data_IF_214336797129
#
_entry.id   IF_214336797129
#
_cell.length_a   1.000
_cell.length_b   1.000
_cell.length_c   1.000
_cell.angle_alpha   90.00
_cell.angle_beta   90.00
_cell.angle_gamma   90.00
#
_symmetry.space_group_name_H-M   'P 1'
#
loop_
_entity.id
_entity.type
_entity.pdbx_description
1 polymer ?
#
# COMPACT_ATOMS: atom_id res chain seq x y z
N UNK A 1 -11.52 -6.47 -13.10
CA UNK A 1 -12.28 -7.85 -12.69
C UNK A 1 -12.12 -7.64 -11.02
N UNK A 2 -13.88 -8.11 -10.75
CA UNK A 2 -13.79 -8.19 -9.33
C UNK A 2 -13.44 -9.39 -8.33
N UNK A 3 -12.85 -9.79 -7.46
CA UNK A 3 -12.65 -10.54 -7.06
C UNK A 3 -14.43 -11.33 -6.63
N UNK A 4 -13.41 -12.84 -6.98
CA UNK A 4 -14.62 -13.80 -6.43
C UNK A 4 -14.92 -13.87 -4.60
N UNK A 5 -16.24 -14.27 -4.20
CA UNK A 5 -16.28 -14.40 -2.40
C UNK A 5 -15.15 -14.88 -1.75
N UNK A 6 -14.86 -15.94 -2.74
CA UNK A 6 -13.30 -17.09 -2.13
C UNK A 6 -12.27 -16.51 -2.47
N UNK A 7 -11.82 -15.49 -3.00
CA UNK A 7 -10.63 -14.90 -3.01
C UNK A 7 -10.88 -13.62 -1.81
N UNK A 8 -11.72 -13.32 -1.34
CA UNK A 8 -11.93 -12.38 -0.21
C UNK A 8 -11.88 -12.86 1.08
N UNK A 9 -11.41 -14.09 0.94
CA UNK A 9 -11.28 -14.69 2.43
C UNK A 9 -10.06 -14.75 3.32
N UNK A 10 -10.25 -14.18 4.52
CA UNK A 10 -9.11 -14.65 5.10
C UNK A 10 -8.93 -16.12 6.02
N UNK A 11 -7.56 -16.59 6.21
CA UNK A 11 -7.94 -17.47 7.47
C UNK A 11 -8.62 -17.99 8.60
N UNK A 12 -8.25 -16.37 9.31
CA UNK A 12 -8.91 -15.74 10.07
C UNK A 12 -9.63 -14.48 10.29
N UNK A 13 -11.52 -14.95 10.01
CA UNK A 13 -12.32 -14.15 10.02
C UNK A 13 -12.86 -12.86 10.81
N UNK A 14 -12.04 -13.31 11.78
CA UNK A 14 -11.66 -12.38 13.25
C UNK A 14 -12.61 -10.88 12.86
N UNK A 15 -12.90 -9.76 13.67
CA UNK A 15 -12.54 -8.71 13.69
C UNK A 15 -11.50 -8.06 13.61
N UNK A 16 -10.95 -7.24 12.40
CA UNK A 16 -9.63 -6.64 11.54
C UNK A 16 -8.98 -5.56 13.04
N UNK A 17 -10.37 -4.66 13.71
CA UNK A 17 -10.22 -3.90 14.21
C UNK A 17 -9.52 -4.55 15.45
N UNK A 18 -9.71 -5.61 16.04
CA UNK A 18 -9.17 -6.58 17.53
C UNK A 18 -7.58 -7.01 17.39
N UNK A 19 -7.44 -7.35 15.73
CA UNK A 19 -6.41 -7.68 15.89
C UNK A 19 -5.14 -6.24 15.58
N UNK A 20 -5.61 -5.61 14.68
CA UNK A 20 -4.73 -4.10 14.52
C UNK A 20 -4.85 -3.41 16.05
N UNK A 21 -5.54 -3.35 17.10
CA UNK A 21 -5.98 -2.75 18.28
C UNK A 21 -4.41 -2.45 19.00
N UNK A 22 -3.83 -3.67 19.36
CA UNK A 22 -2.42 -3.95 19.89
C UNK A 22 -1.26 -2.86 18.94
N UNK A 23 -0.63 -2.23 19.29
CA UNK A 23 0.34 -1.31 18.06
C UNK A 23 1.71 -2.30 18.20
N UNK A 24 2.30 -1.72 17.14
CA UNK A 24 3.48 -2.33 16.37
C UNK A 24 4.32 -1.47 15.93
N UNK A 25 4.95 -0.93 17.09
CA UNK A 25 6.44 -0.25 16.77
C UNK A 25 7.66 -0.39 16.12
N UNK A 26 7.32 -1.18 14.76
CA UNK A 26 8.46 -2.08 13.85
C UNK A 26 8.44 -2.29 12.91
N UNK A 27 9.33 -2.07 12.21
CA UNK A 27 8.94 -2.39 10.61
C UNK A 27 8.98 -3.64 9.84
N UNK A 28 8.03 -3.86 9.05
CA UNK A 28 7.37 -5.31 8.73
C UNK A 28 8.82 -5.93 7.79
N UNK A 29 9.51 -4.79 7.03
CA UNK A 29 10.18 -5.40 5.49
C UNK A 29 11.74 -4.88 6.29
N UNK A 30 12.85 -5.44 5.71
CA UNK A 30 14.28 -5.44 6.22
C UNK A 30 14.45 -3.76 5.41
N UNK A 31 16.04 -3.29 5.58
CA UNK A 31 15.67 -1.95 5.55
C UNK A 31 16.86 -1.83 4.16
N UNK A 32 16.68 -2.70 3.17
CA UNK A 32 16.94 -2.67 1.86
C UNK A 32 15.79 -2.28 1.29
N UNK A 33 14.35 -2.94 1.89
CA UNK A 33 13.35 -2.61 0.98
C UNK A 33 13.02 -0.94 1.54
N UNK A 34 13.16 -0.61 2.24
CA UNK A 34 13.12 0.87 3.24
C UNK A 34 13.39 1.73 2.33
N UNK A 35 15.03 1.24 1.65
CA UNK A 35 15.68 2.28 1.26
C UNK A 35 15.34 2.45 -0.37
N UNK A 36 15.17 1.78 -0.97
CA UNK A 36 14.34 1.24 -1.96
C UNK A 36 13.06 1.69 -2.14
N UNK A 37 12.72 1.87 -1.30
CA UNK A 37 11.04 2.82 -1.31
C UNK A 37 10.87 4.11 -0.78
N UNK A 38 11.71 4.62 -0.30
CA UNK A 38 12.10 5.27 0.23
C UNK A 38 12.64 6.55 -1.31
N UNK A 39 13.48 5.93 -2.01
CA UNK A 39 14.03 6.25 -3.55
C UNK A 39 12.98 6.12 -4.12
N UNK A 40 12.25 5.79 -4.50
CA UNK A 40 11.33 5.20 -5.62
C UNK A 40 10.31 7.17 -5.04
N UNK A 41 9.70 6.75 -3.99
CA UNK A 41 9.00 8.44 -3.24
C UNK A 41 9.63 9.64 -3.71
N UNK A 42 11.31 9.32 -3.56
CA UNK A 42 12.15 10.50 -4.20
C UNK A 42 12.36 10.73 -5.75
N UNK A 43 11.96 9.67 -6.32
CA UNK A 43 12.26 10.09 -7.95
C UNK A 43 10.97 9.85 -8.06
N UNK A 44 9.40 10.05 -7.46
CA UNK A 44 8.08 10.13 -8.32
C UNK A 44 6.86 10.98 -7.52
N UNK A 45 7.98 11.52 -6.08
CA UNK A 45 6.96 12.38 -5.54
C UNK A 45 7.50 13.72 -5.95
N UNK A 46 6.81 15.10 -5.96
CA UNK A 46 7.37 16.53 -6.09
C UNK A 46 7.19 16.89 -4.73
N UNK A 47 7.99 17.78 -4.59
CA UNK A 47 8.03 19.15 -3.05
C UNK A 47 6.24 19.54 -3.31
N UNK A 48 5.86 20.19 -2.01
CA UNK A 48 4.38 20.81 -1.75
C UNK A 48 3.70 19.55 -2.40
N UNK A 49 3.48 18.51 -2.53
CA UNK A 49 2.56 17.51 -2.80
C UNK A 49 2.25 17.20 -1.90
N UNK A 50 0.70 17.27 -1.81
CA UNK A 50 -0.58 16.64 -0.63
C UNK A 50 -0.59 15.16 -0.74
N UNK A 51 -0.36 14.27 -0.01
CA UNK A 51 -0.45 13.06 0.16
C UNK A 51 -1.22 12.23 1.18
N UNK A 52 -2.16 11.59 0.76
CA UNK A 52 -2.83 10.41 1.24
C UNK A 52 -1.52 8.98 1.43
N UNK A 53 -1.20 8.82 2.73
CA UNK A 53 -0.55 7.58 3.24
C UNK A 53 -1.42 7.06 4.25
N UNK A 54 -2.26 5.61 2.72
CA UNK A 54 -3.50 4.88 2.88
C UNK A 54 -2.59 3.56 3.38
N UNK A 55 -3.64 3.15 4.53
CA UNK A 55 -2.83 2.15 5.32
C UNK A 55 -1.81 2.15 6.17
N UNK A 56 -1.27 3.50 6.86
CA UNK A 56 -0.14 3.95 7.41
C UNK A 56 0.04 3.18 9.16
N UNK A 57 0.81 3.56 9.46
CA UNK A 57 1.31 3.13 10.75
C UNK A 57 2.28 3.82 11.19
N UNK A 58 3.32 4.40 12.35
CA UNK A 58 4.53 5.03 13.17
C UNK A 58 5.37 5.19 11.95
N UNK A 59 5.55 5.33 10.87
CA UNK A 59 6.51 5.70 9.84
C UNK A 59 5.87 5.37 8.14
N UNK A 60 5.79 6.23 7.37
CA UNK A 60 5.00 6.40 6.12
C UNK A 60 6.82 6.38 5.30
N UNK A 61 8.14 5.99 5.62
CA UNK A 61 9.07 5.53 4.67
C UNK A 61 9.53 7.08 3.27
N UNK A 62 8.79 8.30 3.89
CA UNK A 62 8.76 9.22 2.96
C UNK A 62 10.60 9.91 3.09
N UNK A 63 10.59 10.29 1.47
CA UNK A 63 12.46 10.84 2.19
C UNK A 63 12.57 12.34 2.76
N UNK A 64 13.18 12.37 4.09
CA UNK A 64 13.61 13.39 4.44
C UNK A 64 14.17 14.54 3.96
N UNK A 65 14.44 14.34 3.18
CA UNK A 65 15.23 15.87 2.17
C UNK A 65 13.67 16.39 1.57
N UNK A 66 12.53 16.01 1.27
CA UNK A 66 11.37 17.01 0.60
C UNK A 66 10.19 17.30 1.56
N UNK A 67 9.87 18.24 2.12
CA UNK A 67 8.68 19.16 2.29
C UNK A 67 7.56 18.68 1.29
N UNK A 68 6.55 18.54 1.75
CA UNK A 68 5.06 18.02 1.47
C UNK A 68 4.37 19.57 1.60
N UNK A 69 3.45 19.22 1.04
CA UNK A 69 2.28 20.40 1.38
C UNK A 69 1.67 19.86 2.80
N UNK A 70 0.88 18.80 2.62
CA UNK A 70 0.56 17.89 3.91
C UNK A 70 0.38 16.92 3.59
N UNK A 71 0.40 15.79 4.69
CA UNK A 71 0.16 14.09 4.62
C UNK A 71 -0.96 13.52 5.34
N UNK A 72 -1.92 13.18 4.97
CA UNK A 72 -2.48 12.93 5.26
C UNK A 72 -2.38 11.11 5.66
N UNK A 73 -2.85 11.04 7.18
CA UNK A 73 -2.45 9.13 7.05
C UNK A 73 -3.81 8.40 7.31
N UNK A 74 -3.85 7.18 6.95
CA UNK A 74 -5.41 6.37 7.20
C UNK A 74 -4.75 5.19 7.87
N UNK A 75 -5.38 4.82 9.13
CA UNK A 75 -4.74 3.23 9.67
C UNK A 75 -6.35 3.10 10.14
N UNK A 76 -5.65 1.27 11.03
CA UNK A 76 -6.86 0.99 12.06
C UNK A 76 -6.32 0.94 13.85
N UNK A 77 -4.93 1.87 13.78
CA UNK A 77 -3.89 1.86 15.10
C UNK A 77 -3.85 3.08 15.26
N UNK A 78 -4.70 3.40 16.39
CA UNK A 78 -4.14 4.99 16.88
C UNK A 78 -3.00 5.20 17.32
N UNK A 79 -2.54 4.80 18.18
CA UNK A 79 -1.25 4.71 18.76
C UNK A 79 0.01 4.42 17.53
N UNK A 80 -0.36 3.69 16.89
CA UNK A 80 0.46 3.90 15.74
C UNK A 80 0.59 5.10 14.90
N UNK A 81 -0.15 5.29 14.30
CA UNK A 81 -0.76 6.91 13.62
C UNK A 81 -0.23 8.20 14.42
N UNK A 82 -0.58 8.50 15.75
CA UNK A 82 -0.06 9.11 16.47
C UNK A 82 0.94 9.59 16.94
N UNK A 83 2.42 8.10 16.56
CA UNK A 83 3.50 8.17 16.45
C UNK A 83 4.16 8.62 15.66
N UNK A 84 3.41 8.55 14.54
CA UNK A 84 4.28 8.96 13.30
C UNK A 84 4.57 10.88 12.75
N UNK A 85 5.80 11.01 12.71
CA UNK A 85 6.40 12.50 13.08
C UNK A 85 6.05 13.02 11.52
N UNK A 86 5.89 12.39 10.48
CA UNK A 86 5.60 12.57 9.17
C UNK A 86 3.72 12.79 8.56
N UNK A 87 2.75 12.36 9.89
CA UNK A 87 1.39 12.75 9.29
C UNK A 87 0.79 14.02 9.51
N UNK A 88 0.52 14.92 9.38
CA UNK A 88 -0.35 16.46 9.68
C UNK A 88 -0.89 16.25 10.06
N UNK A 89 -1.63 15.34 9.61
CA UNK A 89 -3.63 14.60 10.27
C UNK A 89 -3.63 13.05 9.78
N UNK A 90 -4.55 12.22 10.38
CA UNK A 90 -5.15 11.21 10.52
C UNK A 90 -6.49 10.73 10.60
N UNK A 91 -6.97 9.47 10.42
CA UNK A 91 -8.36 9.36 10.64
C UNK A 91 -7.88 7.53 10.64
N UNK A 92 -9.32 7.13 11.78
CA UNK A 92 -9.20 5.72 11.34
C UNK A 92 -10.09 5.60 11.00
N UNK A 93 -9.99 4.29 10.22
CA UNK A 93 -11.34 3.53 9.67
C UNK A 93 -10.90 1.83 8.87
N UNK A 94 -12.13 1.00 9.59
CA UNK A 94 -11.77 -0.42 8.57
C UNK A 94 -12.44 -0.20 7.16
N UNK A 95 -11.34 -0.13 6.42
CA UNK A 95 -11.50 -0.24 5.03
C UNK A 95 -12.52 -1.21 4.20
N UNK A 96 -12.42 -2.86 5.23
CA UNK A 96 -13.15 -3.69 4.83
C UNK A 96 -14.66 -3.67 5.33
N UNK A 97 -14.88 -2.90 6.24
CA UNK A 97 -16.53 -2.72 6.66
C UNK A 97 -17.01 -1.28 6.30
N UNK A 98 -16.29 0.03 6.07
CA UNK A 98 -16.61 0.85 5.26
C UNK A 98 -15.82 1.53 4.29
N UNK A 99 -15.70 1.22 3.08
CA UNK A 99 -14.66 1.08 1.69
C UNK A 99 -14.69 2.74 1.42
N UNK A 100 -16.08 3.43 1.71
CA UNK A 100 -16.02 4.89 1.10
C UNK A 100 -15.26 5.78 2.52
N UNK A 101 -14.00 6.55 1.52
CA UNK A 101 -13.26 7.05 2.62
C UNK A 101 -13.84 8.87 2.81
N UNK A 102 -13.71 9.37 3.64
CA UNK A 102 -14.05 10.36 4.03
C UNK A 102 -13.58 11.68 3.56
N UNK A 103 -12.97 11.37 2.55
CA UNK A 103 -11.91 12.76 2.02
C UNK A 103 -13.05 13.23 0.73
N UNK A 104 -12.57 14.64 0.11
CA UNK A 104 -13.05 15.49 -0.72
C UNK A 104 -12.56 14.63 -2.48
N UNK A 105 -13.46 14.89 -3.18
CA UNK A 105 -12.94 14.28 -4.33
C UNK A 105 -11.70 15.35 -4.86
N UNK A 106 -10.71 14.65 -5.99
CA UNK A 106 -9.60 15.58 -6.43
C UNK A 106 -8.96 16.70 -5.43
N UNK A 107 -8.44 16.27 -4.31
CA UNK A 107 -7.75 16.88 -3.10
C UNK A 107 -6.44 16.27 -3.00
N UNK A 108 -6.06 15.07 -3.35
CA UNK A 108 -4.62 14.94 -2.82
C UNK A 108 -3.47 14.81 -4.60
N UNK A 109 -2.71 14.87 -4.64
CA UNK A 109 -1.87 14.66 -5.50
C UNK A 109 -1.24 13.06 -5.69
N UNK A 110 -1.01 12.35 -4.33
CA UNK A 110 -0.27 11.33 -4.68
C UNK A 110 -1.26 10.26 -3.33
N UNK A 111 -1.45 9.16 -3.53
CA UNK A 111 -1.80 8.59 -2.67
C UNK A 111 -0.78 7.17 -2.72
N UNK A 112 -0.47 6.69 -1.42
CA UNK A 112 0.74 5.72 -1.17
C UNK A 112 -0.01 4.27 -0.30
N UNK A 113 0.64 3.44 -0.84
CA UNK A 113 -0.04 2.40 -0.04
C UNK A 113 1.32 1.15 0.32
N UNK A 114 2.03 1.70 1.32
CA UNK A 114 3.39 0.28 1.78
C UNK A 114 3.06 -1.16 2.30
N UNK A 115 2.62 -2.33 1.92
CA UNK A 115 3.14 -3.22 2.62
C UNK A 115 1.74 -3.62 3.23
N UNK A 116 0.86 -3.16 2.32
CA UNK A 116 -0.76 -3.35 3.42
C UNK A 116 -1.77 -3.81 2.32
N UNK A 117 -1.44 -3.49 0.72
CA UNK A 117 -3.09 -3.63 0.27
C UNK A 117 -3.65 -5.22 0.14
N UNK A 118 -2.53 -5.88 0.37
CA UNK A 118 -2.80 -7.66 0.30
C UNK A 118 -3.99 -8.04 1.79
N UNK A 119 -4.42 -6.63 2.38
CA UNK A 119 -5.52 -7.23 3.36
C UNK A 119 -6.95 -6.88 3.01
N UNK A 120 -6.96 -5.65 1.96
CA UNK A 120 -8.34 -5.05 1.45
C UNK A 120 -9.18 -6.38 0.98
N UNK A 121 -10.19 -6.61 1.14
CA UNK A 121 -11.22 -7.41 1.09
C UNK A 121 -12.27 -6.99 -0.10
N UNK A 122 -12.17 -6.13 -0.14
CA UNK A 122 -12.88 -4.55 -1.59
C UNK A 122 -11.82 -4.22 -1.83
N UNK A 123 -10.89 -4.27 -2.82
CA UNK A 123 -9.62 -3.45 -3.07
C UNK A 123 -10.10 -2.62 -4.58
N UNK A 124 -11.24 -3.09 -5.38
CA UNK A 124 -12.20 -2.46 -6.35
C UNK A 124 -13.02 -1.17 -6.01
N UNK A 125 -13.42 -1.52 -4.23
CA UNK A 125 -14.61 -0.22 -4.07
C UNK A 125 -12.86 1.25 -3.98
N UNK A 126 -11.80 0.71 -2.95
CA UNK A 126 -11.16 1.37 -2.48
C UNK A 126 -10.23 1.42 -3.73
N UNK A 127 -9.45 0.77 -4.35
CA UNK A 127 -9.29 1.68 -5.95
C UNK A 127 -10.05 2.64 -6.16
N UNK A 128 -11.56 2.42 -6.66
CA UNK A 128 -12.60 3.62 -6.99
C UNK A 128 -12.22 4.71 -5.97
N UNK A 129 -12.58 4.61 -5.00
CA UNK A 129 -12.06 6.04 -3.80
C UNK A 129 -10.76 6.47 -4.41
N UNK A 130 -9.64 5.80 -4.21
CA UNK A 130 -8.43 6.10 -4.56
C UNK A 130 -8.67 7.34 -5.65
N UNK A 131 -9.24 6.66 -6.94
CA UNK A 131 -9.27 7.51 -8.46
C UNK A 131 -10.02 9.05 -7.85
N UNK A 132 -11.21 8.80 -7.13
CA UNK A 132 -12.70 9.90 -6.49
C UNK A 132 -11.59 10.79 -6.29
N UNK A 133 -10.51 10.86 -5.01
CA UNK A 133 -9.98 11.47 -4.44
C UNK A 133 -8.70 12.19 -5.30
N UNK A 134 -8.37 11.62 -6.14
CA UNK A 134 -7.18 11.80 -6.70
C UNK A 134 -7.67 13.38 -7.52
N UNK A 135 -6.54 14.20 -7.68
CA UNK A 135 -6.50 15.28 -8.40
C UNK A 135 -6.12 14.72 -9.77
N UNK A 136 -6.55 14.95 -10.91
CA UNK A 136 -6.08 15.11 -12.42
C UNK A 136 -4.70 14.97 -12.56
N UNK A 137 -4.32 13.84 -13.07
CA UNK A 137 -2.36 13.66 -12.74
C UNK A 137 -1.85 13.42 -11.70
N UNK A 138 -2.57 12.84 -10.43
CA UNK A 138 -2.54 12.42 -9.52
C UNK A 138 -2.05 10.57 -9.56
N UNK A 139 -0.90 11.00 -8.37
CA UNK A 139 0.12 9.49 -8.63
C UNK A 139 -0.89 8.49 -7.27
N UNK A 140 -0.57 7.32 -7.72
CA UNK A 140 -0.90 5.99 -6.70
C UNK A 140 0.26 5.31 -6.66
N UNK A 141 1.14 4.73 -5.98
CA UNK A 141 2.19 4.00 -5.81
C UNK A 141 2.01 2.95 -4.68
N UNK A 142 1.46 1.84 -5.01
CA UNK A 142 1.16 0.47 -4.36
C UNK A 142 2.46 -0.03 -4.03
N UNK A 143 3.43 -0.28 -2.79
CA UNK A 143 4.59 -0.81 -2.57
C UNK A 143 4.52 -2.47 -1.70
N UNK A 144 4.95 -3.50 -2.27
CA UNK A 144 4.82 -4.78 -1.64
C UNK A 144 6.36 -5.59 -1.34
N UNK A 145 5.96 -6.62 -0.22
CA UNK A 145 7.19 -7.57 -0.12
C UNK A 145 6.48 -8.87 -0.87
N UNK A 146 6.66 -10.44 0.10
CA UNK A 146 6.46 -11.34 0.44
C UNK A 146 6.11 -11.37 1.66
N UNK A 147 6.75 -10.98 2.54
CA UNK A 147 5.86 -10.26 4.24
C UNK A 147 4.33 -10.08 4.45
N UNK A 148 4.39 -10.63 5.02
CA UNK A 148 2.36 -10.63 5.79
C UNK A 148 2.13 -11.20 6.69
N UNK A 149 1.32 -10.63 7.41
CA UNK A 149 0.08 -11.41 8.12
C UNK A 149 -0.29 -12.73 7.43
N UNK A 150 -0.08 -13.63 7.81
CA UNK A 150 -0.64 -15.08 6.57
C UNK A 150 -2.27 -15.09 7.15
N UNK A 151 -2.69 -14.64 8.31
CA UNK A 151 -3.79 -15.12 8.35
C UNK A 151 -4.84 -14.00 7.95
N UNK A 152 -4.32 -12.86 8.09
CA UNK A 152 -5.03 -11.95 7.89
C UNK A 152 -5.41 -11.40 5.98
N UNK A 153 -4.13 -11.69 5.71
CA UNK A 153 -3.70 -12.00 3.52
C UNK A 153 -5.09 -12.62 3.56
N UNK A 154 -6.28 -11.73 2.13
CA UNK A 154 -7.02 -12.59 1.54
C UNK A 154 -6.67 -13.61 0.36
N UNK A 155 -7.31 -14.54 0.68
CA UNK A 155 -7.14 -16.09 -0.30
C UNK A 155 -6.13 -15.77 -1.32
N UNK A 156 -6.71 -14.38 -2.93
CA UNK A 156 -6.09 -13.90 -3.73
C UNK A 156 -4.94 -13.30 -3.36
N UNK A 157 -4.37 -12.93 -2.56
CA UNK A 157 -3.04 -12.18 -2.43
C UNK A 157 -2.13 -13.68 -1.40
N UNK A 158 -2.55 -14.18 -0.74
CA UNK A 158 -2.32 -15.34 0.17
C UNK A 158 -1.60 -16.42 -0.76
N UNK A 159 -2.09 -17.10 -1.51
CA UNK A 159 -2.28 -17.97 -2.57
C UNK A 159 -1.33 -17.82 -3.67
N UNK A 160 -0.97 -16.43 -4.22
CA UNK A 160 -0.35 -16.09 -5.30
C UNK A 160 0.65 -16.15 -4.61
N UNK A 161 1.69 -16.28 -6.59
CA UNK A 161 3.31 -15.84 -6.83
C UNK A 161 3.18 -14.58 -6.81
N UNK A 162 4.82 -14.08 -6.69
CA UNK A 162 4.51 -12.96 -7.17
C UNK A 162 4.52 -12.45 -8.41
N UNK A 163 4.83 -12.48 -9.54
CA UNK A 163 3.93 -12.41 -10.63
C UNK A 163 2.53 -12.60 -10.20
N UNK A 164 1.24 -13.45 -9.86
CA UNK A 164 0.55 -13.08 -9.74
C UNK A 164 -0.22 -12.04 -8.65
N UNK A 165 0.68 -12.00 -7.98
CA UNK A 165 0.18 -10.29 -7.22
C UNK A 165 0.49 -9.10 -8.16
N UNK A 166 1.26 -9.19 -8.72
CA UNK A 166 1.76 -7.86 -9.68
C UNK A 166 0.39 -7.60 -10.65
N UNK A 167 0.36 -9.01 -11.18
CA UNK A 167 -1.04 -9.12 -12.02
C UNK A 167 -2.50 -9.13 -11.34
N UNK A 168 -2.60 -9.12 -10.15
CA UNK A 168 -3.97 -8.93 -9.30
C UNK A 168 -3.85 -7.00 -9.26
N UNK A 169 -2.48 -6.83 -8.57
CA UNK A 169 -2.56 -5.09 -8.85
C UNK A 169 -3.00 -4.44 -9.96
N UNK A 170 -2.10 -4.79 -10.96
CA UNK A 170 -3.03 -4.38 -12.79
C UNK A 170 -4.39 -4.86 -12.71
N UNK A 171 -4.99 -5.49 -12.36
CA UNK A 171 -6.44 -5.67 -12.29
C UNK A 171 -7.47 -4.87 -11.34
N UNK A 172 -6.81 -4.33 -10.41
CA UNK A 172 -7.41 -3.58 -9.73
C UNK A 172 -7.62 -2.04 -10.28
N UNK A 173 -6.30 -1.97 -11.04
CA UNK A 173 -6.54 -0.78 -11.44
C UNK A 173 -7.29 -0.42 -12.47
N UNK A 174 -6.77 -1.65 -13.29
CA UNK A 174 -7.87 -1.75 -14.54
C UNK A 174 -9.12 -1.98 -14.53
N UNK A 175 -9.81 -2.30 -13.28
CA UNK A 175 -11.14 -1.89 -12.29
C UNK A 175 -12.05 -0.40 -12.77
N UNK A 176 -10.71 0.34 -12.51
CA UNK A 176 -11.31 1.51 -12.68
C UNK A 176 -11.21 2.53 -13.82
N UNK A 177 -11.79 2.67 -14.28
CA UNK A 177 -11.84 3.35 -15.40
C UNK A 177 -11.38 4.95 -15.42
N UNK A 178 -10.20 5.27 -15.93
CA UNK A 178 -9.64 6.74 -15.84
C UNK A 178 -8.11 6.65 -15.28
N UNK A 179 -7.53 5.32 -15.04
CA UNK A 179 -6.47 5.18 -14.71
C UNK A 179 -5.48 4.69 -15.87
N UNK A 180 -4.07 5.51 -15.65
CA UNK A 180 -3.62 4.91 -16.55
C UNK A 180 -2.70 3.48 -16.83
N UNK A 181 -2.04 3.06 -17.84
CA UNK A 181 -1.58 1.85 -17.88
C UNK A 181 -0.40 1.88 -16.96
N UNK A 182 -0.82 0.99 -16.24
CA UNK A 182 -0.13 0.08 -14.79
C UNK A 182 1.63 0.19 -15.31
N UNK A 183 2.54 0.82 -14.70
CA UNK A 183 3.80 0.42 -14.43
C UNK A 183 4.35 -0.01 -13.37
N UNK A 184 5.29 -1.10 -13.66
CA UNK A 184 5.48 -1.93 -12.39
C UNK A 184 7.48 -1.82 -12.17
N UNK A 185 7.80 -1.52 -11.01
CA UNK A 185 8.96 -1.75 -10.69
C UNK A 185 9.60 -2.94 -9.99
N UNK A 186 10.25 -3.76 -10.28
CA UNK A 186 10.75 -4.78 -9.34
C UNK A 186 12.57 -4.68 -9.19
N UNK A 187 12.55 -5.18 -7.61
CA UNK A 187 14.40 -5.46 -7.47
C UNK A 187 14.23 -6.51 -6.77
N UNK A 188 14.59 -7.70 -7.26
CA UNK A 188 14.83 -8.83 -6.58
C UNK A 188 16.23 -9.83 -6.53
N UNK A 189 16.44 -9.60 -5.11
CA UNK A 189 17.77 -10.03 -5.47
C UNK A 189 18.09 -10.99 -6.00
N UNK A 190 19.59 -11.26 -6.57
CA UNK A 190 19.56 -12.29 -7.78
C UNK A 190 20.49 -13.34 -7.10
N UNK A 191 20.49 -13.16 -5.73
CA UNK A 191 21.23 -14.47 -4.93
C UNK A 191 20.38 -15.78 -5.72
N UNK A 192 20.94 -16.80 -5.91
CA UNK A 192 20.34 -18.13 -6.26
C UNK A 192 19.68 -19.19 -5.08
N UNK A 193 18.53 -19.59 -5.04
CA UNK A 193 17.92 -20.06 -3.94
C UNK A 193 18.62 -20.68 -2.94
N UNK A 194 19.41 -21.41 -3.59
CA UNK A 194 20.69 -22.61 -2.09
C UNK A 194 20.88 -21.48 -1.39
N UNK A 195 21.86 -20.45 -1.53
CA UNK A 195 22.23 -19.82 -1.02
C UNK A 195 21.12 -18.88 0.13
N UNK A 196 19.82 -18.67 -0.18
CA UNK A 196 19.17 -18.44 1.09
C UNK A 196 18.59 -19.52 1.76
N UNK A 197 19.18 -20.91 1.88
CA UNK A 197 18.45 -22.17 2.11
C UNK A 197 19.64 -22.70 2.96
N UNK A 198 20.71 -21.36 3.45
CA UNK A 198 21.82 -21.79 3.63
C UNK A 198 21.69 -20.70 5.10
N UNK A 199 20.33 -20.18 5.12
CA UNK A 199 20.73 -19.07 6.63
C UNK A 199 21.68 -17.57 6.24
N UNK A 200 21.68 -17.56 5.27
CA UNK A 200 22.29 -16.26 4.81
C UNK A 200 21.09 -15.67 4.42
N UNK A 201 20.75 -14.96 5.21
CA UNK A 201 19.54 -13.56 4.97
C UNK A 201 19.53 -12.88 3.95
N UNK A 202 18.20 -13.50 3.78
CA UNK A 202 17.53 -13.59 1.81
C UNK A 202 17.14 -12.05 2.45
N UNK A 203 17.28 -10.66 1.49
CA UNK A 203 16.66 -9.48 1.35
C UNK A 203 15.01 -9.84 1.09
N UNK A 204 14.62 -9.07 1.75
CA UNK A 204 12.90 -8.90 1.46
C UNK A 204 12.82 -7.64 -0.23
N UNK A 205 11.81 -8.82 -1.20
CA UNK A 205 12.25 -8.30 -2.50
C UNK A 205 10.86 -7.16 -2.48
N UNK A 206 11.33 -6.44 -3.44
CA UNK A 206 10.69 -4.72 -3.37
C UNK A 206 9.98 -5.10 -5.07
N UNK A 207 8.83 -4.35 -4.88
CA UNK A 207 8.15 -4.39 -5.87
C UNK A 207 6.99 -3.34 -5.16
N UNK A 208 6.47 -2.65 -6.51
CA UNK A 208 6.08 -1.46 -6.90
C UNK A 208 4.80 -1.26 -8.41
N UNK A 209 3.94 -0.94 -8.21
CA UNK A 209 2.65 -0.77 -9.35
C UNK A 209 2.44 0.44 -8.91
N UNK A 210 2.47 1.31 -10.17
CA UNK A 210 2.70 2.38 -10.16
C UNK A 210 1.48 3.18 -11.15
N UNK A 211 0.35 3.84 -11.37
CA UNK A 211 -0.30 4.15 -11.64
C UNK A 211 -0.74 6.04 -11.69
N UNK A 212 -1.41 6.49 -12.80
CA UNK A 212 -1.74 8.03 -12.37
C UNK A 212 -3.83 8.01 -13.30
N UNK A 213 -4.14 8.92 -12.47
CA UNK A 213 -5.67 9.35 -12.72
C UNK A 213 -5.56 9.71 -14.12
N UNK A 214 -5.83 9.79 -15.34
CA UNK A 214 -5.72 10.33 -16.20
C UNK A 214 -6.53 11.77 -16.26
N UNK A 215 -5.87 12.52 -16.80
CA UNK A 215 -6.59 14.35 -17.26
C UNK A 215 -7.58 13.71 -18.52
N UNK A 216 -8.98 14.05 -17.69
CA UNK A 216 -9.96 14.16 -18.64
C UNK A 216 -10.19 15.59 -19.06
#
# INVERSE_FOLDING_TARGET
MRLSPHQREKLDPGNDEDFYLSPRFVTHVDEGFIDQLTNLYRERLQPKTRILDLMSSWVSHLPDDMEFDHVEGHGMNQEELAKNPRLDHYFLQNLNDNPKLPLKDNDFDAVLIAVSVQYLQYPEAIFSEIHRILKPNGLVIVSFSNRMFYQKAISAWRDGTDAMRIQLLKNYFKSVAGFSKPEVIMNVSPLPSFLQILGMIGADPFYAVISQKMSS
#
